data_IF_023392883522
#
_entry.id   IF_023392883522
#
_cell.length_a   1.000
_cell.length_b   1.000
_cell.length_c   1.000
_cell.angle_alpha   90.00
_cell.angle_beta   90.00
_cell.angle_gamma   90.00
#
_symmetry.space_group_name_H-M   'P 1'
#
loop_
_entity.id
_entity.type
_entity.pdbx_description
1 polymer ?
#
# COMPACT_ATOMS: atom_id res chain seq x y z
N UNK A 1 -1.16 5.22 15.26
CA UNK A 1 -1.19 5.54 13.96
C UNK A 1 -2.42 5.10 12.96
N UNK A 2 -2.32 5.50 12.14
CA UNK A 2 -3.88 5.00 10.99
C UNK A 2 -2.91 3.86 10.28
N UNK A 3 -4.47 3.21 10.29
CA UNK A 3 -3.68 1.85 9.12
C UNK A 3 -3.26 2.37 7.75
N UNK A 4 -3.82 3.70 7.03
CA UNK A 4 -2.83 3.73 6.19
C UNK A 4 -1.10 4.57 6.24
N UNK A 5 -0.91 5.25 7.19
CA UNK A 5 0.11 5.38 8.07
C UNK A 5 1.08 4.33 8.26
N UNK A 6 0.90 3.43 8.10
CA UNK A 6 1.50 1.64 8.83
C UNK A 6 1.67 0.87 7.47
N UNK A 7 0.71 1.21 6.36
CA UNK A 7 0.82 0.68 5.18
C UNK A 7 1.86 1.22 4.38
N UNK A 8 2.18 2.46 4.68
CA UNK A 8 2.76 3.50 3.52
C UNK A 8 4.00 3.11 3.81
N UNK A 9 4.80 2.83 5.63
CA UNK A 9 5.89 2.21 6.22
C UNK A 9 6.05 1.35 5.84
N UNK A 10 5.17 0.07 5.88
CA UNK A 10 5.76 -1.36 5.30
C UNK A 10 5.62 -1.04 3.94
N UNK A 11 5.06 -0.40 2.94
CA UNK A 11 5.62 -0.42 1.74
C UNK A 11 6.93 0.96 1.03
N UNK A 12 7.74 1.07 1.97
CA UNK A 12 8.49 1.80 2.24
C UNK A 12 9.96 1.11 2.45
N UNK A 13 9.42 0.00 3.01
CA UNK A 13 10.80 -0.88 3.11
C UNK A 13 10.82 -1.71 2.04
N UNK A 14 10.20 -2.43 1.23
CA UNK A 14 10.30 -3.08 0.00
C UNK A 14 8.15 -3.62 -0.53
N UNK A 15 8.37 -3.59 -1.68
CA UNK A 15 6.61 -3.78 -2.25
C UNK A 15 5.96 -4.97 -1.66
N UNK A 16 4.61 -5.25 -1.68
CA UNK A 16 4.25 -6.22 -1.13
C UNK A 16 3.08 -6.18 -2.04
N UNK A 17 2.77 -7.57 -1.65
CA UNK A 17 1.49 -8.09 -2.58
C UNK A 17 0.03 -7.72 -1.89
N UNK A 18 -1.43 -7.53 -1.88
CA UNK A 18 -2.34 -7.73 -1.14
C UNK A 18 -2.64 -8.33 -0.43
N UNK A 19 -2.10 -9.76 -0.11
CA UNK A 19 -2.30 -10.59 1.12
C UNK A 19 -1.23 -10.54 2.38
N UNK A 20 -0.14 -9.77 1.62
CA UNK A 20 0.96 -9.62 2.77
C UNK A 20 0.54 -8.24 3.68
N UNK A 21 0.01 -7.21 2.70
CA UNK A 21 -0.71 -6.01 3.81
C UNK A 21 -1.61 -6.30 4.49
N UNK A 22 -2.75 -6.64 3.92
CA UNK A 22 -3.65 -7.37 4.69
C UNK A 22 -3.42 -8.40 5.99
N UNK A 23 -2.67 -9.34 5.20
CA UNK A 23 -2.11 -9.90 6.96
C UNK A 23 -1.08 -8.58 7.67
N UNK A 24 -0.57 -8.26 7.66
CA UNK A 24 0.31 -7.27 8.30
C UNK A 24 -0.60 -5.82 9.18
N UNK A 25 -1.75 -5.55 8.45
CA UNK A 25 -2.33 -4.04 8.49
C UNK A 25 -4.34 -4.79 8.84
N UNK A 26 -4.66 -5.79 8.26
CA UNK A 26 -5.79 -5.94 9.21
C UNK A 26 -6.97 -5.77 7.91
N UNK A 27 -7.97 -5.53 8.34
CA UNK A 27 -9.73 -5.81 7.45
C UNK A 27 -9.80 -4.49 6.42
N UNK A 28 -9.39 -3.46 7.40
CA UNK A 28 -9.76 -2.15 6.51
C UNK A 28 -8.25 -1.42 5.45
N UNK A 29 -7.83 -2.95 5.08
CA UNK A 29 -6.40 -2.76 4.49
C UNK A 29 -7.07 -2.62 2.75
N UNK A 30 -7.67 -3.09 2.31
CA UNK A 30 -8.88 -2.57 1.05
C UNK A 30 -8.63 -1.30 1.03
N UNK A 31 -9.36 -0.82 1.67
CA UNK A 31 -9.93 0.41 1.99
C UNK A 31 -9.43 1.47 1.45
N UNK A 32 -8.47 1.32 3.01
CA UNK A 32 -6.89 1.94 3.04
C UNK A 32 -6.03 1.96 1.72
N UNK A 33 -5.63 0.96 0.89
CA UNK A 33 -5.16 1.07 -0.46
C UNK A 33 -5.66 1.99 -1.45
N UNK A 34 -7.35 1.71 -1.50
CA UNK A 34 -7.64 2.41 -2.36
C UNK A 34 -7.87 4.16 -2.15
N UNK A 35 -7.69 4.49 -0.99
CA UNK A 35 -7.51 6.04 -0.78
C UNK A 35 -5.82 6.36 -1.36
N UNK A 36 -5.13 5.74 -1.06
CA UNK A 36 -4.13 5.80 -1.17
C UNK A 36 -3.45 5.69 -2.46
N UNK A 37 -3.65 5.23 -3.18
CA UNK A 37 -4.42 4.95 -4.21
C UNK A 37 -4.44 6.36 -5.17
N UNK A 38 -5.72 6.54 -4.74
CA UNK A 38 -6.33 7.99 -5.25
C UNK A 38 -5.98 9.07 -4.99
N UNK A 39 -5.06 9.16 -3.64
CA UNK A 39 -4.17 10.20 -3.50
C UNK A 39 -2.78 9.93 -4.06
N UNK A 40 -2.82 8.90 -4.71
CA UNK A 40 -1.39 9.12 -5.79
C UNK A 40 -0.14 8.84 -4.67
N UNK A 41 -0.08 8.30 -3.89
CA UNK A 41 1.20 7.47 -2.24
C UNK A 41 1.23 5.95 -2.47
N UNK A 42 0.61 5.72 -3.51
CA UNK A 42 0.60 4.13 -3.63
C UNK A 42 0.10 3.60 -5.10
N UNK A 43 1.08 2.77 -5.61
CA UNK A 43 0.53 2.21 -6.98
C UNK A 43 0.29 0.84 -6.78
N UNK A 44 -0.13 -0.13 -7.50
CA UNK A 44 -0.61 -1.27 -8.09
C UNK A 44 0.41 -1.96 -9.60
N UNK A 45 1.16 -3.02 -9.17
CA UNK A 45 2.17 -3.18 -10.35
C UNK A 45 0.97 -4.65 -10.92
N UNK A 46 -0.05 -4.57 -11.35
CA UNK A 46 -0.85 -6.05 -11.92
C UNK A 46 -0.35 -7.14 -12.51
N UNK A 47 0.80 -6.69 -13.43
CA UNK A 47 2.06 -8.29 -13.86
C UNK A 47 2.45 -8.78 -12.85
N UNK A 48 3.05 -7.94 -11.49
CA UNK A 48 3.58 -8.77 -10.51
C UNK A 48 2.80 -9.11 -9.08
N UNK A 49 1.54 -8.23 -9.23
CA UNK A 49 1.05 -8.50 -7.79
C UNK A 49 1.36 -7.44 -7.05
N UNK A 50 2.31 -6.74 -7.07
CA UNK A 50 2.86 -6.30 -5.89
C UNK A 50 2.25 -4.74 -5.84
N UNK A 51 1.96 -4.63 -4.34
CA UNK A 51 1.75 -3.02 -4.06
C UNK A 51 3.17 -2.20 -3.91
N UNK A 52 3.45 -1.00 -4.05
CA UNK A 52 4.60 -0.34 -3.53
C UNK A 52 4.67 1.41 -3.67
N UNK A 53 5.33 2.49 -2.70
CA UNK A 53 5.57 3.88 -2.50
C UNK A 53 5.25 4.33 -4.00
N UNK A 54 4.37 5.48 -4.31
CA UNK A 54 4.83 5.91 -5.62
C UNK A 54 5.62 7.16 -5.17
N UNK A 55 6.86 7.20 -5.81
CA UNK A 55 7.81 8.21 -5.33
C UNK A 55 7.81 9.39 -6.53
N UNK A 56 6.78 8.72 -7.32
CA UNK A 56 7.10 10.08 -8.56
C UNK A 56 6.21 11.29 -8.11
N UNK A 57 5.50 11.21 -6.91
CA UNK A 57 5.28 12.38 -5.86
C UNK A 57 5.93 13.62 -5.72
N UNK A 58 7.13 13.24 -5.67
CA UNK A 58 8.30 14.39 -5.34
C UNK A 58 8.58 15.22 -6.43
#
# INVERSE_FOLDING_TARGET
MTTQEEILKYLAESPHTTLEIVAFAGNDTLESLRILELAKKVKYRADKGLWYLNKEEL
#
